data_IF_780765653163
#
_entry.id   IF_780765653163
#
_cell.length_a   1.000
_cell.length_b   1.000
_cell.length_c   1.000
_cell.angle_alpha   90.00
_cell.angle_beta   90.00
_cell.angle_gamma   90.00
#
_symmetry.space_group_name_H-M   'P 1'
#
loop_
_entity.id
_entity.type
_entity.pdbx_description
1 polymer ?
#
# COMPACT_ATOMS: atom_id res chain seq x y z
N UNK A 1 -19.97 -27.62 -36.89
CA UNK A 1 -20.30 -26.56 -36.43
C UNK A 1 -20.60 -26.33 -35.23
N UNK A 2 -20.12 -26.73 -34.30
CA UNK A 2 -19.92 -26.55 -32.62
C UNK A 2 -18.85 -26.12 -31.72
N UNK A 3 -17.53 -26.24 -32.57
CA UNK A 3 -16.04 -26.13 -32.02
C UNK A 3 -16.07 -24.77 -32.23
N UNK A 4 -17.09 -23.93 -33.00
CA UNK A 4 -16.26 -22.18 -33.21
C UNK A 4 -16.55 -21.58 -32.61
N UNK A 5 -17.44 -21.95 -31.59
CA UNK A 5 -18.81 -20.93 -30.54
C UNK A 5 -17.84 -20.54 -29.22
N UNK A 6 -17.60 -21.74 -28.58
CA UNK A 6 -16.87 -22.14 -27.55
C UNK A 6 -15.14 -20.81 -27.87
N UNK A 7 -14.57 -21.46 -28.94
CA UNK A 7 -13.62 -20.77 -29.04
C UNK A 7 -13.86 -19.04 -28.64
N UNK A 8 -15.05 -19.11 -30.03
CA UNK A 8 -15.13 -17.15 -29.65
C UNK A 8 -15.94 -16.99 -28.87
N UNK A 9 -16.97 -17.90 -27.68
CA UNK A 9 -17.29 -17.21 -26.46
C UNK A 9 -15.64 -16.91 -25.48
N UNK A 10 -15.13 -17.85 -25.74
CA UNK A 10 -13.39 -17.74 -24.69
C UNK A 10 -13.03 -16.71 -24.79
N UNK A 11 -12.95 -16.62 -26.71
CA UNK A 11 -12.14 -15.06 -26.57
C UNK A 11 -12.56 -13.76 -26.64
N UNK A 12 -14.05 -14.01 -26.49
CA UNK A 12 -14.53 -12.79 -26.10
C UNK A 12 -14.48 -12.08 -24.91
N UNK A 13 -14.65 -13.26 -23.68
CA UNK A 13 -14.68 -13.16 -22.20
C UNK A 13 -13.34 -12.90 -22.04
N UNK A 14 -12.13 -13.26 -22.57
CA UNK A 14 -10.85 -13.07 -22.26
C UNK A 14 -10.75 -11.69 -22.85
N UNK A 15 -11.13 -11.32 -23.66
CA UNK A 15 -10.62 -9.10 -23.97
C UNK A 15 -11.39 -8.82 -23.02
N UNK A 16 -12.68 -9.19 -22.73
CA UNK A 16 -13.81 -8.07 -21.45
C UNK A 16 -12.65 -8.24 -19.87
N UNK A 17 -12.21 -9.39 -19.67
CA UNK A 17 -11.33 -9.49 -18.27
C UNK A 17 -10.37 -8.94 -18.56
N UNK A 18 -9.66 -8.86 -19.70
CA UNK A 18 -8.22 -8.03 -19.87
C UNK A 18 -8.55 -6.37 -20.04
N UNK A 19 -9.80 -6.10 -20.48
CA UNK A 19 -10.29 -5.01 -20.34
C UNK A 19 -10.47 -3.61 -18.90
N UNK A 20 -11.20 -4.95 -17.97
CA UNK A 20 -11.33 -4.50 -16.67
C UNK A 20 -9.69 -4.66 -16.36
N UNK A 21 -9.09 -5.37 -16.42
CA UNK A 21 -7.98 -5.46 -15.60
C UNK A 21 -6.83 -3.99 -15.70
N UNK A 22 -6.64 -3.72 -16.58
CA UNK A 22 -6.36 -2.38 -17.37
C UNK A 22 -6.95 -0.91 -16.56
N UNK A 23 -8.21 -1.47 -16.10
CA UNK A 23 -8.94 -0.32 -16.06
C UNK A 23 -8.67 0.27 -14.24
N UNK A 24 -8.55 -1.61 -13.56
CA UNK A 24 -8.35 -1.89 -12.26
C UNK A 24 -6.88 -1.35 -12.27
N UNK A 25 -5.97 -1.57 -13.45
CA UNK A 25 -4.89 -1.11 -13.03
C UNK A 25 -4.33 0.15 -12.93
N UNK A 26 -4.72 0.84 -14.04
CA UNK A 26 -4.71 2.30 -14.36
C UNK A 26 -5.55 3.04 -12.76
N UNK A 27 -6.22 2.83 -12.60
CA UNK A 27 -7.47 3.13 -11.05
C UNK A 27 -6.16 3.27 -10.17
N UNK A 28 -5.35 2.19 -9.92
CA UNK A 28 -5.23 1.72 -8.33
C UNK A 28 -3.28 2.23 -8.33
N UNK A 29 -2.85 2.44 -9.56
CA UNK A 29 -1.75 3.95 -9.99
C UNK A 29 -2.10 5.20 -9.62
N UNK A 30 -3.74 5.35 -9.86
CA UNK A 30 -3.61 6.71 -9.30
C UNK A 30 -4.21 7.27 -8.35
N UNK A 31 -4.47 6.64 -7.54
CA UNK A 31 -5.17 6.70 -6.19
C UNK A 31 -4.03 6.32 -4.93
N UNK A 32 -4.36 7.67 -4.07
CA UNK A 32 -3.45 7.85 -3.21
C UNK A 32 -4.56 7.75 -1.85
N UNK A 33 -4.42 6.84 -1.34
CA UNK A 33 -5.71 6.96 -0.15
C UNK A 33 -5.28 7.80 1.23
N UNK A 34 -4.16 8.23 1.37
CA UNK A 34 -3.60 9.15 2.09
C UNK A 34 -3.70 10.76 1.58
N UNK A 35 -4.01 10.91 0.37
CA UNK A 35 -4.38 12.76 -0.19
C UNK A 35 -5.66 12.63 -0.27
N UNK A 36 -6.43 11.94 -0.13
CA UNK A 36 -7.99 11.99 -0.80
C UNK A 36 -8.94 11.84 0.56
N UNK A 37 -10.13 12.80 0.89
CA UNK A 37 -11.30 12.56 1.61
C UNK A 37 -11.45 11.34 1.75
N UNK A 38 -12.38 10.80 2.92
CA UNK A 38 -13.07 9.35 3.36
C UNK A 38 -13.92 8.97 2.59
N UNK A 39 -14.76 10.48 1.58
CA UNK A 39 -15.94 9.81 0.89
C UNK A 39 -15.09 9.44 -0.39
N UNK A 40 -13.85 9.61 -0.71
CA UNK A 40 -13.57 9.46 -2.07
C UNK A 40 -12.28 7.80 -1.80
N UNK A 41 -12.51 7.92 -0.34
CA UNK A 41 -11.75 6.42 -0.25
C UNK A 41 -12.88 4.97 -0.13
N UNK A 42 -14.20 5.64 0.29
CA UNK A 42 -15.59 5.35 0.17
C UNK A 42 -15.58 4.43 -1.46
N UNK A 43 -15.70 5.33 -2.14
CA UNK A 43 -16.13 5.49 -3.54
C UNK A 43 -15.05 4.29 -4.30
N UNK A 44 -13.85 4.88 -4.24
CA UNK A 44 -13.04 3.59 -4.53
C UNK A 44 -12.85 2.13 -4.21
N UNK A 45 -13.02 1.88 -3.03
CA UNK A 45 -13.07 0.55 -2.36
C UNK A 45 -14.88 0.31 -3.30
N UNK A 46 -15.53 1.20 -3.54
CA UNK A 46 -17.32 0.36 -4.44
C UNK A 46 -16.70 0.02 -5.42
N UNK A 47 -16.13 0.94 -6.22
CA UNK A 47 -16.00 0.70 -7.19
C UNK A 47 -15.12 -0.54 -7.79
N UNK A 48 -13.89 -0.51 -7.51
CA UNK A 48 -13.18 -1.76 -7.08
C UNK A 48 -14.11 -2.90 -6.98
N UNK A 49 -15.06 -3.22 -6.08
CA UNK A 49 -15.76 -4.17 -5.78
C UNK A 49 -16.59 -4.53 -6.99
N UNK A 50 -17.19 -3.40 -7.57
CA UNK A 50 -17.95 -3.71 -8.54
C UNK A 50 -17.18 -4.15 -9.86
N UNK A 51 -15.92 -3.65 -9.78
CA UNK A 51 -14.72 -4.11 -11.27
C UNK A 51 -14.34 -5.40 -10.80
N UNK A 52 -14.35 -5.72 -9.91
CA UNK A 52 -13.97 -6.84 -9.63
C UNK A 52 -15.02 -7.88 -9.78
N UNK A 53 -16.53 -7.54 -9.65
CA UNK A 53 -17.58 -8.63 -9.61
C UNK A 53 -17.97 -8.72 -11.07
N UNK A 54 -17.57 -8.13 -11.97
CA UNK A 54 -17.86 -8.03 -13.25
C UNK A 54 -16.26 -8.89 -14.06
N UNK A 55 -15.41 -8.45 -13.37
CA UNK A 55 -14.20 -9.71 -14.06
C UNK A 55 -14.41 -11.00 -13.46
N UNK A 56 -15.00 -11.05 -12.12
CA UNK A 56 -15.34 -12.60 -11.74
C UNK A 56 -16.58 -13.11 -12.93
N UNK A 57 -17.45 -12.11 -13.35
CA UNK A 57 -18.07 -13.00 -14.16
C UNK A 57 -18.05 -13.09 -15.79
N UNK A 58 -16.52 -12.46 -15.93
CA UNK A 58 -16.16 -12.43 -17.74
C UNK A 58 -14.99 -13.20 -17.45
N UNK A 59 -14.52 -13.46 -16.53
CA UNK A 59 -13.19 -14.45 -16.48
C UNK A 59 -13.56 -15.94 -16.82
N UNK A 60 -12.92 -16.68 -18.37
CA UNK A 60 -13.11 -17.68 -19.04
C UNK A 60 -12.04 -19.19 -18.13
N UNK A 61 -12.02 -18.74 -16.86
CA UNK A 61 -11.22 -19.62 -16.79
C UNK A 61 -11.41 -19.97 -15.03
N UNK A 62 -12.01 -20.95 -14.68
CA UNK A 62 -12.76 -21.26 -13.24
C UNK A 62 -11.45 -21.10 -12.14
N UNK A 63 -10.19 -21.31 -12.39
CA UNK A 63 -8.61 -21.38 -11.42
C UNK A 63 -8.74 -19.88 -11.03
N UNK A 64 -8.56 -19.02 -12.45
CA UNK A 64 -8.47 -17.33 -12.41
C UNK A 64 -9.85 -17.15 -11.22
N UNK A 65 -10.78 -17.66 -11.27
CA UNK A 65 -12.42 -16.97 -11.12
C UNK A 65 -12.04 -17.24 -9.51
N UNK A 66 -11.31 -18.47 -8.96
CA UNK A 66 -11.60 -18.83 -7.53
C UNK A 66 -10.20 -17.99 -6.78
N UNK A 67 -9.56 -17.37 -7.50
CA UNK A 67 -8.57 -16.37 -7.84
C UNK A 67 -8.71 -14.94 -7.06
N UNK A 68 -9.64 -14.77 -8.46
CA UNK A 68 -10.60 -13.29 -8.01
C UNK A 68 -11.75 -13.56 -7.11
N UNK A 69 -12.08 -14.27 -6.24
CA UNK A 69 -13.23 -14.68 -5.64
C UNK A 69 -12.53 -14.03 -4.02
N UNK A 70 -10.91 -14.90 -4.13
CA UNK A 70 -10.19 -14.90 -2.99
C UNK A 70 -9.81 -13.31 -2.85
N UNK A 71 -9.57 -12.71 -3.74
CA UNK A 71 -9.12 -11.21 -3.66
C UNK A 71 -10.23 -10.62 -3.39
N UNK A 72 -11.86 -10.76 -3.57
CA UNK A 72 -12.77 -10.00 -3.30
C UNK A 72 -13.10 -10.33 -1.97
N UNK A 73 -13.10 -11.47 -1.44
CA UNK A 73 -13.54 -11.36 0.05
C UNK A 73 -12.74 -10.60 0.85
N UNK A 74 -10.79 -10.30 0.49
CA UNK A 74 -10.03 -9.12 1.12
C UNK A 74 -10.12 -7.96 0.88
N UNK A 75 -10.73 -7.77 -0.34
CA UNK A 75 -11.36 -6.50 -0.51
C UNK A 75 -12.43 -5.81 0.34
N UNK A 76 -13.28 -6.74 0.26
CA UNK A 76 -14.40 -6.58 1.39
C UNK A 76 -14.45 -6.54 2.53
N UNK A 77 -13.29 -7.86 3.43
CA UNK A 77 -12.41 -7.63 4.98
C UNK A 77 -11.66 -6.34 5.16
N UNK A 78 -11.19 -5.91 4.19
CA UNK A 78 -10.70 -4.49 4.22
C UNK A 78 -11.67 -3.12 3.98
N UNK A 79 -12.15 -3.67 3.20
CA UNK A 79 -13.48 -2.07 3.26
C UNK A 79 -14.24 -2.41 4.50
N UNK A 80 -14.47 -3.12 5.30
CA UNK A 80 -15.14 -3.71 6.28
C UNK A 80 -14.00 -2.84 7.64
N UNK A 81 -13.02 -2.90 7.73
CA UNK A 81 -12.05 -2.37 8.62
C UNK A 81 -12.15 -0.74 8.55
N UNK A 82 -12.26 -0.33 7.14
CA UNK A 82 -12.25 1.27 6.72
C UNK A 82 -13.33 1.37 7.06
N UNK A 83 -14.51 0.59 6.84
CA UNK A 83 -16.29 1.64 7.15
C UNK A 83 -16.39 1.25 8.81
N UNK A 84 -15.90 0.56 9.81
CA UNK A 84 -15.54 0.82 11.37
C UNK A 84 -14.87 1.68 11.53
N UNK A 85 -14.16 2.43 11.08
CA UNK A 85 -13.82 4.14 10.88
C UNK A 85 -14.17 5.05 10.21
N UNK A 86 -15.53 4.69 8.85
CA UNK A 86 -15.71 5.86 8.66
C UNK A 86 -14.84 6.09 7.93
N UNK A 87 -14.49 5.64 6.57
CA UNK A 87 -13.33 5.44 5.84
C UNK A 87 -12.28 6.50 6.03
N UNK A 88 -12.15 6.42 7.44
CA UNK A 88 -10.37 7.59 7.34
C UNK A 88 -9.71 6.19 7.70
N UNK A 89 -8.53 6.38 7.17
CA UNK A 89 -7.04 5.27 6.95
C UNK A 89 -6.58 5.38 7.63
N UNK A 90 -6.41 6.85 8.31
CA UNK A 90 -5.37 6.77 9.97
C UNK A 90 -5.88 6.04 10.61
N UNK A 91 -7.37 5.93 10.98
CA UNK A 91 -7.85 5.48 11.82
C UNK A 91 -7.78 4.12 12.02
N UNK A 92 -7.61 3.04 10.72
CA UNK A 92 -7.86 1.44 10.57
C UNK A 92 -6.58 1.39 11.35
N UNK A 93 -6.96 0.31 11.84
CA UNK A 93 -5.73 -1.04 12.78
C UNK A 93 -4.83 -1.47 11.60
N UNK A 94 -3.77 -1.05 11.57
CA UNK A 94 -2.73 -1.41 10.45
C UNK A 94 -2.16 -2.67 10.73
N UNK A 95 -2.25 -2.93 12.07
CA UNK A 95 -1.42 -4.65 12.15
C UNK A 95 -2.55 -5.51 11.80
N UNK A 96 -3.88 -5.27 11.76
CA UNK A 96 -5.11 -6.29 11.26
C UNK A 96 -4.96 -6.00 9.62
N UNK A 97 -4.51 -4.93 9.26
CA UNK A 97 -4.41 -4.58 7.45
C UNK A 97 -3.20 -5.47 7.22
N UNK A 98 -2.16 -5.76 7.79
CA UNK A 98 -0.95 -6.20 7.47
C UNK A 98 -1.11 -7.87 7.58
N UNK A 99 -1.96 -8.37 8.57
CA UNK A 99 -2.56 -9.34 9.40
C UNK A 99 -3.08 -10.22 7.83
N UNK A 100 -4.15 -8.99 7.19
CA UNK A 100 -4.93 -9.35 5.77
C UNK A 100 -4.03 -9.43 4.75
N UNK A 101 -3.45 -8.31 4.89
CA UNK A 101 -2.36 -8.78 3.22
C UNK A 101 -1.91 -10.33 3.63
N UNK A 102 -0.85 -10.07 4.46
CA UNK A 102 -0.05 -11.43 4.77
C UNK A 102 -0.84 -12.92 4.57
N UNK A 103 -1.96 -12.88 4.43
CA UNK A 103 -2.83 -14.14 4.11
C UNK A 103 -2.43 -14.91 3.12
N UNK A 104 -1.73 -16.43 3.20
CA UNK A 104 -0.72 -16.88 2.11
C UNK A 104 -1.95 -17.32 1.07
N UNK A 105 -3.05 -17.64 1.37
CA UNK A 105 -4.18 -17.63 -0.30
C UNK A 105 -4.37 -16.28 -0.59
N UNK A 106 -4.56 -15.28 -0.33
CA UNK A 106 -4.17 -14.05 -0.61
C UNK A 106 -2.94 -13.69 -1.54
N UNK A 107 -1.69 -13.83 -1.24
CA UNK A 107 -0.96 -13.37 -1.66
C UNK A 107 -0.52 -14.42 -2.99
N UNK A 108 -0.84 -15.86 -2.75
CA UNK A 108 -0.46 -16.98 -3.78
C UNK A 108 -1.89 -16.65 -4.91
N UNK A 109 -2.91 -16.20 -4.57
CA UNK A 109 -3.91 -15.63 -5.46
C UNK A 109 -3.60 -14.56 -6.42
N UNK A 110 -3.01 -13.77 -5.59
CA UNK A 110 -2.44 -12.24 -6.61
C UNK A 110 -1.33 -12.44 -7.51
N UNK A 111 -0.24 -13.75 -7.01
CA UNK A 111 0.62 -14.28 -7.85
C UNK A 111 0.18 -15.10 -9.28
N UNK A 112 -0.93 -15.84 -8.68
CA UNK A 112 -1.36 -16.46 -10.00
C UNK A 112 -2.57 -15.56 -11.10
N UNK A 113 -2.99 -14.04 -10.53
CA UNK A 113 -3.77 -13.08 -11.01
C UNK A 113 -2.43 -12.11 -12.27
N UNK A 114 -1.78 -11.93 -11.75
CA UNK A 114 -0.19 -11.54 -12.07
C UNK A 114 0.06 -11.97 -13.15
N UNK A 115 0.74 -13.28 -13.19
CA UNK A 115 1.49 -14.19 -14.23
C UNK A 115 -0.10 -14.41 -15.07
N UNK A 116 -1.31 -14.43 -14.51
CA UNK A 116 -2.69 -14.62 -15.87
C UNK A 116 -2.52 -13.24 -16.79
N UNK A 117 -2.52 -11.98 -15.99
CA UNK A 117 -2.22 -10.76 -16.67
C UNK A 117 -1.17 -10.36 -17.70
N UNK A 118 -0.24 -11.06 -17.07
CA UNK A 118 1.05 -10.77 -17.86
C UNK A 118 0.61 -11.87 -19.16
N UNK A 119 0.61 -12.66 -19.12
CA UNK A 119 0.17 -13.45 -20.19
C UNK A 119 -0.74 -13.93 -20.98
N UNK A 120 -1.77 -13.10 -20.62
CA UNK A 120 -2.73 -13.32 -21.53
C UNK A 120 -3.70 -11.61 -21.80
N UNK A 121 -3.43 -11.12 -20.90
CA UNK A 121 -3.41 -9.50 -20.64
C UNK A 121 -2.01 -8.28 -21.29
N UNK A 122 -0.82 -9.22 -21.31
CA UNK A 122 -0.06 -8.38 -21.86
C UNK A 122 0.45 -6.95 -20.90
N UNK A 123 -0.54 -7.15 -19.57
CA UNK A 123 -0.32 -6.42 -18.57
C UNK A 123 1.11 -6.67 -17.63
N UNK A 124 2.23 -6.07 -17.19
CA UNK A 124 2.85 -6.67 -16.57
C UNK A 124 2.79 -5.72 -15.32
N UNK A 125 2.33 -6.13 -13.86
CA UNK A 125 2.31 -5.15 -12.89
C UNK A 125 3.81 -5.00 -12.81
N UNK A 126 3.20 -3.26 -12.65
CA UNK A 126 4.99 -2.34 -12.66
C UNK A 126 5.64 -2.24 -14.18
N UNK A 127 4.72 -1.82 -14.91
CA UNK A 127 6.19 -2.48 -16.31
C UNK A 127 5.25 -1.22 -17.04
N UNK A 128 4.72 -0.60 -17.17
CA UNK A 128 4.65 0.79 -17.45
C UNK A 128 6.51 1.67 -17.09
N UNK A 129 7.10 1.28 -17.77
CA UNK A 129 8.10 1.96 -18.91
C UNK A 129 8.40 3.06 -17.83
N UNK A 130 9.43 3.02 -16.98
CA UNK A 130 10.93 3.80 -16.64
C UNK A 130 10.20 5.40 -16.83
N UNK A 131 9.95 5.80 -16.84
CA UNK A 131 9.13 7.64 -16.81
C UNK A 131 7.37 7.69 -15.97
N UNK A 132 7.09 7.11 -15.88
CA UNK A 132 6.19 7.59 -14.93
C UNK A 132 5.93 7.29 -13.23
N UNK A 133 6.97 7.27 -12.68
CA UNK A 133 6.39 7.66 -10.95
C UNK A 133 8.54 7.48 -10.78
N UNK A 134 8.93 9.15 -11.15
CA UNK A 134 9.71 9.80 -11.03
C UNK A 134 9.91 9.17 -9.18
N UNK A 135 10.30 8.29 -8.28
CA UNK A 135 10.51 7.97 -6.93
C UNK A 135 9.50 9.22 -6.10
N UNK A 136 8.32 9.38 -5.90
CA UNK A 136 7.57 9.71 -5.01
C UNK A 136 7.42 9.14 -4.22
N UNK A 137 8.64 8.08 -3.83
CA UNK A 137 8.25 7.15 -2.69
C UNK A 137 7.90 7.04 -1.61
N UNK A 138 7.00 6.07 -1.18
CA UNK A 138 6.23 6.61 0.12
C UNK A 138 6.39 7.24 1.23
N UNK A 139 7.51 7.72 1.54
CA UNK A 139 8.61 8.78 2.46
C UNK A 139 8.97 9.64 1.73
N UNK A 140 8.85 10.30 0.98
CA UNK A 140 9.42 11.71 0.44
C UNK A 140 8.18 13.23 0.70
N UNK A 141 6.97 13.03 1.44
CA UNK A 141 6.14 13.69 1.51
C UNK A 141 6.57 13.98 3.06
N UNK A 142 7.11 15.30 3.27
CA UNK A 142 7.03 15.53 5.21
C UNK A 142 6.12 15.53 5.79
N UNK A 143 4.61 15.94 4.89
CA UNK A 143 3.62 15.96 6.06
C UNK A 143 2.83 14.81 5.89
N UNK A 144 3.05 13.61 4.99
CA UNK A 144 2.80 12.35 5.25
C UNK A 144 3.69 11.37 6.36
N UNK A 145 5.33 11.61 6.11
CA UNK A 145 6.03 11.35 7.31
C UNK A 145 5.71 11.63 8.78
N UNK A 146 5.22 13.11 8.77
CA UNK A 146 4.44 13.42 10.43
C UNK A 146 3.29 13.48 10.44
N UNK A 147 2.52 12.92 9.59
CA UNK A 147 0.83 12.25 9.46
C UNK A 147 1.43 10.73 10.08
N UNK A 148 2.11 9.96 9.80
CA UNK A 148 2.52 8.41 10.01
C UNK A 148 2.97 8.42 11.02
N UNK A 149 3.95 9.20 11.55
CA UNK A 149 4.37 9.19 12.67
C UNK A 149 3.75 10.18 13.93
N UNK A 150 2.43 10.85 13.88
CA UNK A 150 1.05 11.25 14.44
C UNK A 150 0.29 9.90 14.43
N UNK A 151 -0.22 9.03 13.68
CA UNK A 151 -0.48 7.95 13.78
C UNK A 151 0.07 7.01 14.88
N UNK A 152 -0.61 6.45 16.02
CA UNK A 152 -0.26 5.96 17.17
C UNK A 152 -0.32 4.28 16.33
N UNK A 153 -1.14 4.30 15.47
CA UNK A 153 -0.56 2.50 14.82
C UNK A 153 0.92 2.25 14.18
N UNK A 154 0.88 3.39 13.16
CA UNK A 154 1.70 2.93 12.29
C UNK A 154 2.81 3.78 13.33
N UNK A 155 2.74 4.66 14.00
CA UNK A 155 4.02 4.75 15.03
C UNK A 155 4.12 2.97 16.04
N UNK A 156 3.45 2.73 16.49
CA UNK A 156 3.54 1.50 17.28
C UNK A 156 4.48 0.50 16.01
N UNK A 157 4.02 0.42 14.79
CA UNK A 157 4.88 -0.42 14.15
C UNK A 157 6.07 -0.02 14.24
N UNK A 158 6.79 1.05 13.78
CA UNK A 158 7.75 1.41 13.77
C UNK A 158 8.56 1.58 15.08
N UNK A 159 7.90 1.84 15.80
CA UNK A 159 8.80 1.59 17.51
C UNK A 159 9.24 0.40 17.39
N UNK A 160 8.07 -0.64 17.13
CA UNK A 160 8.17 -2.47 17.29
C UNK A 160 9.56 -3.01 16.13
N UNK A 161 9.52 -2.12 14.77
CA UNK A 161 10.74 -2.73 14.06
C UNK A 161 11.81 -1.98 14.83
N UNK A 162 12.18 -0.25 15.42
CA UNK A 162 12.92 0.16 15.86
C UNK A 162 13.36 -0.17 17.33
N UNK A 163 13.08 -1.18 17.64
CA UNK A 163 12.94 -2.20 19.13
C UNK A 163 13.66 -3.49 19.17
N UNK A 164 12.99 -4.22 17.94
CA UNK A 164 13.02 -5.65 17.53
C UNK A 164 14.43 -5.72 17.28
N UNK A 165 15.22 -5.39 16.51
CA UNK A 165 16.72 -5.31 16.26
C UNK A 165 18.20 -4.69 16.48
N UNK A 166 17.08 -3.79 18.17
CA UNK A 166 18.44 -2.30 18.04
C UNK A 166 18.19 -2.31 19.74
N UNK A 167 19.55 -2.59 20.50
CA UNK A 167 19.13 -1.85 21.94
C UNK A 167 18.54 -0.74 22.21
N UNK A 168 17.46 0.00 21.54
CA UNK A 168 16.25 1.07 21.53
C UNK A 168 15.27 0.46 22.56
N UNK A 169 15.15 0.84 23.80
CA UNK A 169 13.93 0.82 24.26
C UNK A 169 12.46 1.49 23.67
N UNK A 170 11.32 0.70 23.69
CA UNK A 170 9.88 1.39 23.56
C UNK A 170 10.05 2.71 24.28
N UNK A 171 10.43 3.38 25.49
CA UNK A 171 10.38 4.90 25.94
C UNK A 171 11.36 5.90 24.87
N UNK A 172 12.51 5.28 24.62
CA UNK A 172 13.39 5.43 23.73
C UNK A 172 12.76 6.07 22.48
N UNK A 173 12.66 5.12 21.56
CA UNK A 173 12.21 4.81 20.28
C UNK A 173 10.59 5.98 20.42
N UNK A 174 9.69 5.91 21.61
CA UNK A 174 8.81 7.17 21.61
C UNK A 174 9.47 8.20 21.49
N UNK A 175 10.30 8.95 22.59
CA UNK A 175 11.07 10.20 22.62
C UNK A 175 11.47 10.44 21.26
N UNK A 176 12.29 9.81 20.47
CA UNK A 176 12.84 9.82 19.26
C UNK A 176 12.03 10.53 18.01
N UNK A 177 10.78 9.18 17.93
CA UNK A 177 9.74 9.91 17.33
C UNK A 177 8.83 11.26 17.54
N UNK A 178 8.98 11.21 18.81
CA UNK A 178 8.25 13.05 19.28
C UNK A 178 9.32 13.93 19.22
N UNK A 179 10.84 13.60 19.48
CA UNK A 179 11.68 14.36 18.88
C UNK A 179 12.13 15.35 17.32
N UNK A 180 11.59 13.68 16.47
CA UNK A 180 11.40 14.43 14.94
C UNK A 180 10.45 15.23 15.00
N UNK A 181 9.43 15.00 15.09
CA UNK A 181 7.55 15.94 15.14
C UNK A 181 7.98 17.38 15.75
N UNK A 182 8.73 17.49 16.42
CA UNK A 182 8.64 19.11 17.46
C UNK A 182 9.93 19.21 16.71
N UNK A 183 10.45 19.10 16.32
CA UNK A 183 12.06 19.42 15.37
C UNK A 183 12.14 20.14 13.93
N UNK A 184 10.23 20.01 13.57
CA UNK A 184 10.14 20.02 12.46
C UNK A 184 11.47 19.57 11.24
N UNK A 185 11.94 18.45 11.43
CA UNK A 185 13.19 17.68 10.65
C UNK A 185 12.44 17.18 10.03
N UNK A 186 11.61 17.05 9.09
CA UNK A 186 10.91 16.68 8.10
C UNK A 186 10.62 18.28 7.00
N UNK A 187 9.84 18.52 7.54
CA UNK A 187 9.85 20.35 6.95
C UNK A 187 11.10 20.41 6.42
N UNK A 188 12.26 20.62 6.94
CA UNK A 188 13.61 20.95 6.66
C UNK A 188 14.58 19.87 5.89
N UNK A 189 13.46 18.79 5.56
CA UNK A 189 14.34 17.81 4.31
C UNK A 189 13.44 18.18 3.35
N UNK A 190 12.35 18.29 2.81
CA UNK A 190 11.40 18.97 2.02
C UNK A 190 12.20 20.02 1.22
N UNK A 191 12.63 18.86 -0.26
CA UNK A 191 13.33 18.80 -1.46
C UNK A 191 15.24 18.19 -1.30
N UNK A 192 15.01 17.52 -0.83
CA UNK A 192 16.28 17.00 -0.90
C UNK A 192 16.98 16.06 0.30
N UNK A 193 15.85 15.02 0.41
CA UNK A 193 16.26 13.77 1.53
C UNK A 193 17.72 12.79 1.20
N UNK A 194 18.51 13.16 -0.13
CA UNK A 194 19.28 12.06 -0.95
C UNK A 194 20.62 13.26 -0.01
N UNK A 195 20.04 14.19 0.87
CA UNK A 195 21.73 15.12 1.19
C UNK A 195 20.86 15.55 2.54
N UNK A 196 21.22 14.85 3.52
CA UNK A 196 20.31 15.78 5.02
C UNK A 196 22.02 16.56 5.44
N UNK A 197 21.69 17.71 5.20
CA UNK A 197 22.50 18.67 5.71
C UNK A 197 22.87 18.92 7.05
N UNK A 198 24.67 19.41 7.24
CA UNK A 198 25.10 19.16 8.52
C UNK A 198 24.04 20.05 9.38
N UNK A 199 23.08 20.51 9.12
CA UNK A 199 22.08 21.13 10.27
C UNK A 199 21.43 19.92 10.76
N UNK A 200 20.62 18.90 9.91
CA UNK A 200 19.18 17.98 10.01
C UNK A 200 20.31 16.89 10.83
N UNK A 201 21.33 16.92 10.42
CA UNK A 201 22.17 15.60 11.18
C UNK A 201 22.22 16.54 12.60
N UNK A 202 22.77 17.29 12.92
CA UNK A 202 22.83 18.48 14.38
C UNK A 202 21.68 18.05 14.96
N UNK A 203 20.72 18.26 14.46
CA UNK A 203 19.27 18.24 14.99
C UNK A 203 18.73 16.59 15.26
N UNK A 204 19.37 15.73 14.76
CA UNK A 204 18.92 13.90 14.29
C UNK A 204 19.93 13.81 15.77
N UNK A 205 21.12 14.42 15.82
CA UNK A 205 21.87 13.69 17.08
C UNK A 205 21.63 14.47 18.48
N UNK A 206 21.41 15.68 18.38
CA UNK A 206 20.63 15.98 19.59
C UNK A 206 18.76 15.60 20.04
N UNK A 207 18.42 14.88 19.02
CA UNK A 207 17.70 14.05 19.50
C UNK A 207 18.10 12.80 19.91
N UNK A 208 18.87 12.66 19.87
CA UNK A 208 19.31 10.86 20.24
C UNK A 208 20.25 11.03 21.55
N UNK A 209 20.54 12.09 21.63
CA UNK A 209 21.40 12.79 23.07
C UNK A 209 20.02 12.92 24.14
N UNK A 210 19.08 13.66 23.93
CA UNK A 210 17.63 14.24 24.62
C UNK A 210 17.27 12.75 24.95
N UNK A 211 17.03 12.00 24.38
CA UNK A 211 16.37 10.66 24.04
C UNK A 211 16.92 9.02 24.64
N UNK A 212 18.69 9.67 24.67
CA UNK A 212 19.53 8.75 25.65
C UNK A 212 19.84 7.66 24.60
N UNK A 213 19.22 7.78 23.35
CA UNK A 213 19.90 6.63 22.25
C UNK A 213 21.33 7.07 22.23
N UNK A 214 22.01 6.06 21.85
CA UNK A 214 23.52 6.10 21.32
C UNK A 214 23.12 5.91 19.78
N UNK A 215 23.89 7.29 19.33
CA UNK A 215 24.10 7.27 17.76
C UNK A 215 24.95 6.11 17.38
N UNK A 216 25.53 4.65 17.51
CA UNK A 216 25.80 3.82 16.97
C UNK A 216 25.38 2.68 17.15
N UNK A 217 23.83 3.00 17.98
CA UNK A 217 22.81 1.68 18.04
C UNK A 217 22.63 1.43 16.85
N UNK A 218 22.47 1.99 15.47
CA UNK A 218 21.99 1.73 13.76
C UNK A 218 23.47 1.40 13.26
N UNK A 219 24.35 1.36 14.19
CA UNK A 219 25.73 0.98 13.00
C UNK A 219 26.40 -0.29 12.69
#
# INVERSE_FOLDING_TARGET
DADDADDAEVVVSGRAFCDIFREQDARSDSFDPFSTEPAEVEAFFDNQLALLTEAIASVPSAEIKADLEVIQVGQIEMASMLEAVAWDVFAVDFAAVEELNEQPEMNAASDRLDIYGETECGIRPGDDDEDAAEDEAFGNDPDMMAMLLENPALRALMIEEMTSESDVTEEQANCFFDGLIDSNLFEALEGNMDEMGTAQMITMLEIFDDCGIDPNTFG
#
